data_IF_259792866612
#
_entry.id   IF_259792866612
#
_cell.length_a   1.000
_cell.length_b   1.000
_cell.length_c   1.000
_cell.angle_alpha   90.00
_cell.angle_beta   90.00
_cell.angle_gamma   90.00
#
_symmetry.space_group_name_H-M   'P 1'
#
loop_
_entity.id
_entity.type
_entity.pdbx_description
1 polymer ?
#
# COMPACT_ATOMS: atom_id res chain seq x y z
N UNK A 1 41.51 -4.05 2.20
CA UNK A 1 39.97 -3.87 3.08
C UNK A 1 39.59 -5.42 3.14
N UNK A 2 39.86 -6.47 4.38
CA UNK A 2 39.24 -7.33 4.31
C UNK A 2 37.55 -7.59 4.21
N UNK A 3 37.07 -8.22 3.10
CA UNK A 3 35.96 -8.61 3.60
C UNK A 3 35.74 -8.75 4.74
N UNK A 4 34.88 -8.06 5.45
CA UNK A 4 34.52 -9.01 6.99
C UNK A 4 33.42 -9.58 6.57
N UNK A 5 33.02 -10.93 6.48
CA UNK A 5 32.64 -12.15 6.38
C UNK A 5 31.79 -12.17 7.58
N UNK A 6 30.19 -11.84 7.68
CA UNK A 6 29.39 -12.34 8.83
C UNK A 6 28.80 -13.25 8.66
N UNK A 7 28.74 -14.24 9.60
CA UNK A 7 27.56 -15.75 9.56
C UNK A 7 26.53 -15.19 10.15
N UNK A 8 25.41 -15.42 9.22
CA UNK A 8 23.58 -14.88 9.59
C UNK A 8 22.91 -16.32 9.83
N UNK A 9 22.18 -16.16 10.71
CA UNK A 9 20.68 -17.34 10.32
C UNK A 9 19.58 -16.77 9.93
N UNK A 10 19.48 -17.63 8.52
CA UNK A 10 18.02 -16.88 7.67
C UNK A 10 17.05 -18.37 8.12
N UNK A 11 15.85 -17.28 8.41
CA UNK A 11 14.62 -17.94 9.05
C UNK A 11 13.75 -17.85 7.90
N UNK A 12 13.58 -19.43 6.93
CA UNK A 12 12.46 -19.00 5.60
C UNK A 12 11.27 -19.98 5.78
N UNK A 13 10.17 -19.23 6.06
CA UNK A 13 8.66 -19.37 6.10
C UNK A 13 8.52 -20.39 5.20
N UNK A 14 8.70 -21.88 4.77
CA UNK A 14 8.24 -22.66 3.81
C UNK A 14 6.92 -23.30 3.95
N UNK A 15 6.71 -23.55 2.74
CA UNK A 15 5.10 -24.02 2.58
C UNK A 15 5.14 -24.95 1.70
N UNK A 16 4.17 -26.08 1.70
CA UNK A 16 3.33 -26.79 0.70
C UNK A 16 2.19 -27.39 0.96
N UNK A 17 1.31 -27.42 -0.03
CA UNK A 17 -0.09 -27.57 -0.31
C UNK A 17 -0.34 -29.06 1.02
N UNK A 18 0.71 -29.71 0.83
CA UNK A 18 0.61 -30.91 1.92
C UNK A 18 0.88 -30.99 3.41
N UNK A 19 1.94 -30.11 3.44
CA UNK A 19 2.66 -29.78 5.03
C UNK A 19 2.06 -28.75 5.85
N UNK A 20 1.40 -27.71 5.04
CA UNK A 20 1.39 -26.18 5.55
C UNK A 20 2.56 -25.24 5.61
N UNK A 21 2.63 -24.67 6.59
CA UNK A 21 3.73 -23.94 6.97
C UNK A 21 4.68 -24.43 8.17
N UNK A 22 5.93 -23.76 7.81
CA UNK A 22 6.61 -24.48 8.91
C UNK A 22 8.41 -23.10 8.42
N UNK A 23 8.53 -23.30 9.53
CA UNK A 23 10.02 -22.62 9.53
C UNK A 23 11.11 -23.24 9.74
N UNK A 24 12.05 -22.93 8.64
CA UNK A 24 13.05 -23.55 8.37
C UNK A 24 14.31 -22.71 8.42
N UNK A 25 15.41 -23.03 8.83
CA UNK A 25 16.58 -22.04 9.28
C UNK A 25 18.01 -22.62 8.38
N UNK A 26 18.39 -21.21 8.10
CA UNK A 26 19.77 -21.69 7.28
C UNK A 26 20.72 -20.99 7.74
N UNK A 27 22.26 -21.37 7.60
CA UNK A 27 23.11 -20.34 7.87
C UNK A 27 24.00 -20.05 6.45
N UNK A 28 24.78 -19.25 6.68
CA UNK A 28 25.58 -18.69 5.89
C UNK A 28 26.34 -17.50 5.87
N UNK A 29 27.69 -17.20 5.48
CA UNK A 29 28.29 -16.11 5.45
C UNK A 29 27.74 -15.37 4.44
N UNK A 30 28.09 -14.01 4.99
CA UNK A 30 27.55 -12.70 4.50
C UNK A 30 28.36 -11.73 4.11
N UNK A 31 28.74 -11.10 3.04
CA UNK A 31 29.76 -9.71 3.32
C UNK A 31 28.70 -8.51 3.24
N UNK A 32 29.16 -7.11 3.26
CA UNK A 32 28.36 -6.04 2.96
C UNK A 32 27.95 -5.76 1.68
N UNK A 33 27.86 -6.67 0.35
CA UNK A 33 27.23 -6.36 -0.87
C UNK A 33 26.64 -7.51 -0.93
N UNK A 34 26.28 -8.88 -0.26
CA UNK A 34 25.19 -9.72 -0.15
C UNK A 34 23.69 -9.31 -0.11
N UNK A 35 23.26 -9.49 -1.48
CA UNK A 35 21.69 -9.48 -1.46
C UNK A 35 20.95 -10.03 -1.01
N UNK A 36 19.48 -9.55 -0.49
CA UNK A 36 18.93 -10.96 0.08
C UNK A 36 18.21 -12.09 -1.37
N UNK A 37 18.93 -11.48 -2.51
CA UNK A 37 18.44 -12.59 -3.56
C UNK A 37 19.76 -13.62 -4.07
N UNK A 38 20.47 -13.17 -3.58
CA UNK A 38 21.97 -14.01 -3.23
C UNK A 38 21.65 -15.04 -2.66
N UNK A 39 21.48 -14.34 -0.67
CA UNK A 39 21.00 -15.70 0.12
C UNK A 39 20.27 -16.46 -0.52
N UNK A 40 19.16 -15.95 -1.06
CA UNK A 40 17.99 -17.61 -1.33
C UNK A 40 18.49 -18.30 -2.27
N UNK A 41 19.49 -17.87 -3.61
CA UNK A 41 20.18 -18.23 -4.76
C UNK A 41 20.87 -19.42 -4.21
N UNK A 42 22.12 -19.07 -2.95
CA UNK A 42 22.92 -20.10 -2.38
C UNK A 42 22.64 -20.70 -1.42
N UNK A 43 21.31 -20.63 -0.46
CA UNK A 43 20.45 -21.49 0.24
C UNK A 43 20.14 -22.47 -0.86
N UNK A 44 19.42 -22.23 -1.63
CA UNK A 44 18.93 -22.95 -3.15
C UNK A 44 19.78 -23.97 -3.64
N UNK A 45 21.08 -23.78 -4.10
CA UNK A 45 22.03 -24.26 -4.97
C UNK A 45 23.16 -25.15 -3.68
N UNK A 46 23.50 -24.83 -2.70
CA UNK A 46 23.93 -25.60 -1.70
C UNK A 46 23.58 -25.85 -0.69
N UNK A 47 22.47 -25.66 -0.48
CA UNK A 47 21.64 -26.17 0.76
C UNK A 47 20.16 -27.20 0.80
N UNK A 48 19.55 -26.32 -0.13
CA UNK A 48 18.28 -27.13 -0.19
C UNK A 48 17.52 -26.42 -1.75
N UNK A 49 17.62 -27.73 -2.91
CA UNK A 49 16.80 -26.81 -3.63
C UNK A 49 15.68 -27.45 -4.08
N UNK A 50 14.77 -27.58 -3.31
CA UNK A 50 13.29 -27.62 -3.09
C UNK A 50 12.76 -26.31 -3.06
N UNK A 51 13.68 -25.21 -1.96
CA UNK A 51 13.19 -23.77 -2.04
C UNK A 51 12.85 -22.89 -3.07
N UNK A 52 11.65 -22.55 -3.01
CA UNK A 52 11.01 -22.04 -4.34
C UNK A 52 11.04 -20.03 -3.83
N UNK A 53 11.08 -19.44 -4.96
CA UNK A 53 11.10 -17.91 -4.56
C UNK A 53 10.83 -17.74 -6.23
N UNK A 54 10.51 -16.13 -6.65
CA UNK A 54 10.72 -15.84 -7.77
C UNK A 54 11.99 -14.37 -7.53
N UNK A 55 12.69 -14.67 -8.83
CA UNK A 55 13.91 -13.33 -8.92
C UNK A 55 13.96 -13.23 -10.70
N UNK A 56 14.60 -11.90 -11.19
CA UNK A 56 14.87 -12.15 -12.21
C UNK A 56 16.00 -11.00 -12.54
N UNK A 57 15.32 -9.64 -12.52
CA UNK A 57 16.51 -8.64 -13.05
C UNK A 57 17.39 -7.90 -12.21
N UNK A 58 17.67 -8.63 -10.56
CA UNK A 58 18.46 -8.04 -9.86
C UNK A 58 19.29 -6.87 -9.58
N UNK A 59 18.11 -5.84 -10.03
CA UNK A 59 18.25 -4.87 -10.62
C UNK A 59 17.60 -4.15 -10.20
N UNK A 60 16.46 -4.20 -9.00
CA UNK A 60 15.31 -3.88 -8.81
C UNK A 60 14.23 -2.82 -9.23
N UNK A 61 13.96 -3.77 -10.74
CA UNK A 61 13.18 -3.23 -11.76
C UNK A 61 12.35 -4.10 -12.23
N UNK A 62 12.25 -4.89 -12.29
CA UNK A 62 10.93 -6.20 -12.77
C UNK A 62 10.00 -5.97 -11.32
N UNK A 63 10.07 -6.04 -10.24
CA UNK A 63 9.45 -6.22 -9.07
C UNK A 63 9.33 -7.63 -8.75
N UNK A 64 10.20 -8.79 -9.26
CA UNK A 64 9.74 -10.16 -8.84
C UNK A 64 9.77 -10.52 -7.77
N UNK A 65 11.08 -10.10 -7.27
CA UNK A 65 11.48 -10.64 -6.24
C UNK A 65 11.23 -9.66 -4.74
N UNK A 66 9.33 -9.89 -4.81
CA UNK A 66 9.02 -8.75 -3.95
C UNK A 66 9.02 -9.83 -2.65
N UNK A 67 9.03 -10.00 -1.64
CA UNK A 67 8.85 -10.79 0.05
C UNK A 67 8.60 -9.78 0.63
N UNK A 68 8.46 -10.81 2.51
CA UNK A 68 8.63 -9.95 3.87
C UNK A 68 9.81 -10.70 4.24
N UNK A 69 10.65 -9.43 4.94
CA UNK A 69 11.82 -9.47 5.35
C UNK A 69 11.69 -8.84 6.16
N UNK A 70 12.03 -9.10 7.60
CA UNK A 70 12.06 -8.84 8.82
C UNK A 70 10.56 -8.10 8.79
N UNK A 71 9.46 -9.02 8.54
CA UNK A 71 8.65 -8.38 8.92
C UNK A 71 7.58 -7.21 8.01
N UNK A 72 8.45 -6.71 7.61
CA UNK A 72 8.42 -5.84 6.28
C UNK A 72 8.20 -5.88 4.67
N UNK A 73 7.75 -6.18 3.58
CA UNK A 73 7.50 -6.15 2.27
C UNK A 73 8.79 -5.09 1.52
N UNK A 74 9.52 -5.95 1.00
CA UNK A 74 10.91 -5.47 0.57
C UNK A 74 11.24 -6.18 -1.06
N UNK A 75 12.05 -5.76 -1.78
CA UNK A 75 12.70 -6.76 -2.94
C UNK A 75 13.67 -7.08 -2.58
N UNK A 76 14.37 -7.79 -2.75
CA UNK A 76 15.01 -9.30 -2.47
C UNK A 76 16.75 -8.39 -2.84
N UNK A 77 16.73 -8.23 -4.14
CA UNK A 77 17.70 -7.63 -5.13
C UNK A 77 17.79 -6.28 -4.43
N UNK A 78 17.20 -5.82 -3.62
CA UNK A 78 17.50 -4.22 -3.28
C UNK A 78 17.99 -4.47 -1.98
N UNK A 79 17.46 -5.42 -1.39
CA UNK A 79 18.06 -5.37 0.09
C UNK A 79 19.18 -5.86 0.50
N UNK A 80 20.53 -5.43 1.27
CA UNK A 80 21.12 -6.25 1.72
C UNK A 80 21.17 -6.94 2.94
N UNK A 81 21.85 -8.00 3.21
CA UNK A 81 21.57 -8.74 4.34
C UNK A 81 22.34 -8.12 5.17
N UNK A 82 23.60 -7.79 5.74
CA UNK A 82 24.13 -7.04 6.67
C UNK A 82 23.49 -5.69 7.08
N UNK A 83 23.09 -4.98 6.06
CA UNK A 83 22.18 -3.75 6.46
C UNK A 83 20.65 -4.42 7.41
N UNK A 84 20.25 -5.33 7.04
CA UNK A 84 19.28 -6.10 8.15
C UNK A 84 19.54 -6.45 9.63
N UNK A 85 20.61 -6.90 9.28
CA UNK A 85 21.37 -7.66 10.73
C UNK A 85 21.51 -6.20 11.57
N UNK A 86 22.55 -5.01 10.98
CA UNK A 86 22.75 -3.64 11.59
C UNK A 86 21.40 -2.95 11.96
N UNK A 87 20.69 -3.12 11.13
CA UNK A 87 19.05 -2.18 11.43
C UNK A 87 18.27 -2.81 13.01
N UNK A 88 18.60 -4.00 12.87
CA UNK A 88 17.97 -5.19 13.69
C UNK A 88 18.47 -5.74 14.87
N UNK A 89 20.07 -5.44 15.15
CA UNK A 89 20.56 -5.63 15.89
C UNK A 89 20.90 -7.20 16.17
N UNK A 90 20.78 -8.24 15.15
CA UNK A 90 20.56 -9.25 15.37
C UNK A 90 20.87 -9.97 13.84
N UNK A 91 22.00 -11.48 14.13
CA UNK A 91 22.68 -12.33 13.19
C UNK A 91 21.45 -13.20 12.40
N UNK A 92 20.62 -12.42 12.45
CA UNK A 92 19.02 -13.36 12.05
C UNK A 92 18.08 -12.49 11.35
N UNK A 93 17.84 -12.93 9.93
CA UNK A 93 17.07 -12.39 9.01
C UNK A 93 15.53 -13.46 9.18
N UNK A 94 14.61 -12.68 9.10
CA UNK A 94 12.97 -13.68 8.50
C UNK A 94 12.71 -13.48 7.31
N UNK A 95 12.43 -14.48 6.33
CA UNK A 95 12.08 -14.42 4.92
C UNK A 95 10.54 -15.08 5.18
N UNK A 96 9.22 -14.24 4.84
CA UNK A 96 8.10 -14.81 4.61
C UNK A 96 7.49 -14.42 3.25
N UNK A 97 6.54 -15.15 2.68
CA UNK A 97 5.88 -14.54 1.27
C UNK A 97 5.17 -13.58 1.58
N UNK A 98 4.51 -13.04 0.85
CA UNK A 98 4.12 -11.50 0.87
C UNK A 98 2.41 -11.47 1.41
N UNK A 99 2.26 -11.03 2.31
CA UNK A 99 0.86 -11.15 3.16
C UNK A 99 -0.25 -10.83 2.03
N UNK A 100 -1.52 -10.87 2.34
CA UNK A 100 -2.70 -10.48 1.66
C UNK A 100 -2.61 -12.03 -0.32
N UNK A 101 -1.16 -12.41 -0.14
CA UNK A 101 -1.70 -13.03 -1.62
C UNK A 101 -1.61 -14.22 -1.00
N UNK A 102 -2.61 -15.03 -1.87
CA UNK A 102 -2.11 -16.87 -1.51
C UNK A 102 -1.01 -17.06 -1.50
N UNK A 103 0.05 -18.01 -0.84
CA UNK A 103 0.96 -18.73 -1.00
C UNK A 103 0.56 -19.81 -2.15
N UNK A 104 1.34 -19.94 -3.05
CA UNK A 104 1.74 -21.23 -3.68
C UNK A 104 2.63 -22.10 -3.33
N UNK A 105 4.03 -22.10 -2.96
CA UNK A 105 4.76 -22.85 -2.48
C UNK A 105 5.97 -21.90 -2.10
N UNK A 106 6.12 -21.90 -0.92
CA UNK A 106 7.77 -21.24 -0.32
C UNK A 106 7.00 -19.33 -0.17
N UNK A 107 7.98 -18.84 -1.00
CA UNK A 107 7.99 -17.01 -0.67
C UNK A 107 7.10 -16.78 -1.99
N UNK A 108 6.70 -17.87 -3.30
CA UNK A 108 6.12 -17.89 -4.51
C UNK A 108 4.41 -17.65 -3.88
N UNK A 109 3.98 -16.42 -4.32
CA UNK A 109 2.66 -16.75 -3.88
C UNK A 109 1.64 -16.30 -5.63
N UNK A 110 0.18 -16.23 -5.60
CA UNK A 110 -0.32 -15.87 -6.45
C UNK A 110 -1.12 -14.82 -6.93
N UNK A 111 -0.53 -14.29 -7.46
CA UNK A 111 -0.91 -12.80 -8.31
C UNK A 111 -2.04 -12.28 -8.88
N UNK A 112 -3.11 -13.69 -9.32
CA UNK A 112 -4.46 -13.28 -9.84
C UNK A 112 -5.13 -11.93 -9.52
N UNK A 113 -5.71 -11.84 -8.40
CA UNK A 113 -6.05 -10.72 -7.77
C UNK A 113 -5.58 -9.53 -7.88
N UNK A 114 -3.96 -9.58 -8.20
CA UNK A 114 -3.38 -8.23 -7.84
C UNK A 114 -3.53 -8.01 -9.54
N UNK A 115 -3.32 -8.78 -10.00
CA UNK A 115 -3.60 -8.47 -12.22
C UNK A 115 -4.99 -8.17 -12.02
N UNK A 116 -6.28 -8.38 -11.72
CA UNK A 116 -7.39 -8.41 -11.95
C UNK A 116 -7.90 -7.24 -11.49
N UNK A 117 -7.32 -6.41 -10.33
CA UNK A 117 -7.54 -5.09 -9.80
C UNK A 117 -6.53 -3.86 -10.54
N UNK A 118 -5.66 -4.48 -11.19
CA UNK A 118 -4.89 -3.68 -12.13
C UNK A 118 -5.21 -3.31 -13.35
N UNK A 119 -5.67 -4.53 -13.81
CA UNK A 119 -6.50 -4.61 -14.95
C UNK A 119 -7.93 -4.00 -15.10
N UNK A 120 -8.67 -3.90 -13.79
CA UNK A 120 -10.12 -3.14 -13.47
C UNK A 120 -10.21 -1.64 -13.97
N UNK A 121 -8.70 -1.20 -13.60
CA UNK A 121 -8.50 0.52 -13.41
C UNK A 121 -8.05 0.72 -15.14
N UNK A 122 -8.27 -0.20 -16.19
CA UNK A 122 -8.17 -0.13 -17.17
C UNK A 122 -6.78 0.45 -17.57
N UNK A 123 -5.47 -0.04 -17.37
CA UNK A 123 -4.43 0.41 -17.66
C UNK A 123 -3.79 1.21 -18.71
N UNK A 124 -4.21 1.30 -19.82
CA UNK A 124 -4.02 1.93 -21.19
C UNK A 124 -4.63 3.25 -21.27
N UNK A 125 -3.77 4.12 -22.32
CA UNK A 125 -4.23 5.20 -22.36
C UNK A 125 -5.54 5.20 -23.96
N UNK A 126 -6.69 5.46 -23.94
CA UNK A 126 -7.90 5.77 -24.50
C UNK A 126 -7.48 7.26 -25.01
N UNK A 127 -6.55 7.67 -26.69
CA UNK A 127 -6.61 8.70 -27.66
C UNK A 127 -7.89 9.11 -27.84
N UNK A 128 -8.06 10.01 -28.51
CA UNK A 128 -9.06 11.11 -28.89
C UNK A 128 -9.03 10.04 -30.73
N UNK A 129 -10.34 10.60 -31.29
CA UNK A 129 -10.29 10.08 -32.42
C UNK A 129 -9.31 10.65 -33.88
N UNK A 130 -9.10 11.41 -33.64
CA UNK A 130 -7.67 12.40 -34.21
C UNK A 130 -6.81 11.44 -34.40
N UNK A 131 -6.19 11.55 -33.16
CA UNK A 131 -4.86 10.99 -32.82
C UNK A 131 -5.31 9.02 -33.76
N UNK A 132 -6.42 8.65 -33.31
CA UNK A 132 -6.17 7.23 -33.41
C UNK A 132 -6.35 6.86 -35.34
N UNK A 133 -6.91 8.22 -35.78
CA UNK A 133 -6.98 8.52 -37.19
C UNK A 133 -5.59 8.64 -37.98
N UNK A 134 -4.30 9.26 -37.08
CA UNK A 134 -3.26 10.08 -37.73
C UNK A 134 -3.60 10.79 -38.66
N UNK A 135 -4.86 11.73 -37.72
CA UNK A 135 -4.74 13.30 -38.64
C UNK A 135 -4.54 13.75 -37.31
N UNK A 136 -3.65 13.81 -35.79
CA UNK A 136 -2.52 14.54 -35.25
C UNK A 136 -2.12 13.52 -34.28
N UNK A 137 -0.99 14.10 -33.88
CA UNK A 137 0.07 13.56 -32.56
C UNK A 137 -0.39 13.44 -31.48
N UNK A 138 -0.16 12.79 -30.71
CA UNK A 138 -0.25 13.31 -29.03
C UNK A 138 0.29 13.93 -28.23
N UNK A 139 -0.44 15.33 -27.96
CA UNK A 139 0.61 16.44 -27.24
C UNK A 139 0.22 16.44 -25.63
N UNK A 140 1.49 16.68 -25.01
CA UNK A 140 1.29 16.38 -23.45
C UNK A 140 2.19 17.74 -22.96
N UNK A 141 2.11 18.35 -22.07
CA UNK A 141 2.48 19.71 -21.58
C UNK A 141 4.31 19.04 -20.82
N UNK A 142 4.93 19.43 -20.60
CA UNK A 142 5.98 19.71 -19.56
C UNK A 142 5.29 19.05 -18.13
N UNK A 143 4.29 20.13 -17.94
CA UNK A 143 4.63 20.09 -16.62
C UNK A 143 3.31 19.00 -16.34
N UNK A 144 2.28 18.61 -17.10
CA UNK A 144 1.67 17.27 -17.12
C UNK A 144 2.43 16.32 -16.65
N UNK A 145 3.60 15.97 -18.24
CA UNK A 145 4.81 15.16 -18.29
C UNK A 145 5.30 14.40 -16.69
N UNK A 146 5.99 15.83 -16.15
CA UNK A 146 6.32 15.97 -14.64
C UNK A 146 5.35 15.20 -13.71
N UNK A 147 3.99 15.83 -13.69
CA UNK A 147 2.79 15.17 -12.69
C UNK A 147 2.82 13.65 -12.69
N UNK A 148 2.81 13.11 -14.43
CA UNK A 148 2.51 11.77 -14.49
C UNK A 148 3.66 10.97 -14.50
N UNK A 149 4.82 11.30 -14.54
CA UNK A 149 6.05 10.17 -15.01
C UNK A 149 6.02 9.66 -13.37
N UNK A 150 5.96 10.14 -12.06
CA UNK A 150 5.90 9.69 -11.12
C UNK A 150 5.15 7.89 -10.53
N UNK A 151 4.45 8.44 -11.72
CA UNK A 151 3.10 7.39 -10.97
C UNK A 151 3.46 6.02 -12.89
N UNK A 152 4.14 6.15 -13.54
CA UNK A 152 4.81 5.57 -14.93
C UNK A 152 5.87 4.52 -13.73
N UNK A 153 6.49 5.26 -12.88
CA UNK A 153 7.27 4.37 -12.88
C UNK A 153 7.07 3.18 -11.62
N UNK A 154 5.98 3.12 -11.76
CA UNK A 154 5.25 1.74 -10.78
C UNK A 154 5.39 0.33 -11.38
N UNK A 155 6.61 -0.27 -11.04
CA UNK A 155 6.90 -1.89 -11.21
C UNK A 155 5.96 -2.89 -11.15
N UNK A 156 4.96 -2.73 -10.33
CA UNK A 156 3.59 -3.76 -10.64
C UNK A 156 4.40 -4.90 -9.25
N UNK A 157 5.65 -4.36 -8.61
CA UNK A 157 5.79 -5.14 -7.46
C UNK A 157 5.41 -6.06 -6.21
N UNK A 158 3.51 -5.26 -5.52
CA UNK A 158 3.08 -5.74 -4.93
C UNK A 158 3.28 -5.22 -3.82
N UNK A 159 4.09 -4.51 -3.40
CA UNK A 159 4.94 -4.25 -2.08
C UNK A 159 3.76 -3.70 -1.24
N UNK A 160 3.25 -2.42 -1.76
CA UNK A 160 2.44 -1.41 -1.25
C UNK A 160 1.15 -2.49 -0.98
N UNK A 161 0.47 -3.27 -1.85
CA UNK A 161 -0.60 -3.79 -1.45
C UNK A 161 -0.43 -5.04 -0.59
N UNK A 162 0.69 -5.74 -0.45
CA UNK A 162 1.00 -6.88 0.78
C UNK A 162 1.25 -5.55 2.13
N UNK A 163 1.62 -4.49 1.92
CA UNK A 163 1.64 -3.59 3.49
C UNK A 163 0.60 -3.42 4.04
N UNK A 164 -0.86 -3.03 3.12
CA UNK A 164 -1.81 -2.58 2.81
C UNK A 164 -2.93 -3.34 4.24
N UNK A 165 -3.32 -3.03 5.14
CA UNK A 165 -4.17 -3.61 5.87
C UNK A 165 -5.92 -3.40 5.12
N UNK A 166 -6.02 -1.99 4.38
CA UNK A 166 -7.51 -1.93 3.99
C UNK A 166 -7.29 -3.43 2.84
N UNK A 167 -6.78 -3.56 1.96
CA UNK A 167 -6.66 -4.63 0.72
C UNK A 167 -6.99 -5.87 1.76
N UNK A 168 -6.75 -6.22 2.78
CA UNK A 168 -7.22 -7.83 3.64
C UNK A 168 -8.78 -7.30 4.13
N UNK A 169 -8.99 -6.58 4.48
CA UNK A 169 -10.35 -5.70 5.28
C UNK A 169 -11.25 -5.90 4.30
N UNK A 170 -11.25 -5.01 3.18
CA UNK A 170 -12.01 -4.94 2.61
C UNK A 170 -11.90 -4.99 0.59
N UNK A 171 -12.56 -5.76 0.74
CA UNK A 171 -12.45 -6.46 -1.17
C UNK A 171 -12.69 -5.76 -2.26
N UNK A 172 -13.51 -4.88 -1.72
CA UNK A 172 -14.20 -3.70 -2.69
C UNK A 172 -12.97 -2.52 -3.45
N UNK A 173 -12.02 -2.70 -2.25
CA UNK A 173 -10.45 -1.96 -1.74
C UNK A 173 -9.98 -2.43 -3.37
N UNK A 174 -9.37 -1.71 -4.50
CA UNK A 174 -8.50 -2.04 -5.74
C UNK A 174 -7.27 -1.81 -4.76
N UNK A 175 -6.81 -1.59 -3.70
CA UNK A 175 -5.47 -0.98 -3.74
C UNK A 175 -4.59 -0.38 -4.46
N UNK A 176 -3.74 0.22 -3.20
CA UNK A 176 -2.59 1.18 -3.90
C UNK A 176 -2.01 1.31 -5.08
N UNK A 177 -1.57 0.20 -5.42
CA UNK A 177 -1.11 -0.07 -6.35
C UNK A 177 -1.66 0.11 -7.70
N UNK A 178 -3.40 -0.24 -8.25
CA UNK A 178 -4.09 0.07 -9.07
C UNK A 178 -4.56 1.83 -8.74
N UNK A 179 -5.15 2.03 -7.60
CA UNK A 179 -5.20 3.65 -7.80
C UNK A 179 -4.01 4.51 -8.19
N UNK A 180 -2.00 3.74 -8.17
CA UNK A 180 -1.51 4.72 -8.53
C UNK A 180 -1.40 4.48 -10.14
N UNK A 181 -1.85 3.34 -10.62
CA UNK A 181 -1.52 3.30 -12.34
C UNK A 181 -2.96 3.88 -12.73
N UNK A 182 -4.20 3.81 -11.96
CA UNK A 182 -5.70 4.35 -12.44
C UNK A 182 -5.41 5.80 -12.56
N UNK A 183 -4.89 6.36 -11.68
CA UNK A 183 -4.72 7.75 -11.28
C UNK A 183 -4.11 8.66 -12.45
N UNK A 184 -2.51 7.55 -12.79
CA UNK A 184 -1.92 7.86 -14.13
C UNK A 184 -2.51 8.11 -15.61
N UNK A 185 -3.62 7.48 -15.15
CA UNK A 185 -4.70 7.96 -17.03
C UNK A 185 -5.54 8.75 -16.66
N UNK A 186 -6.19 8.75 -15.28
CA UNK A 186 -7.18 9.86 -14.83
C UNK A 186 -6.94 11.15 -14.99
N UNK A 187 -5.01 11.63 -14.54
CA UNK A 187 -4.98 12.87 -14.63
C UNK A 187 -3.69 12.94 -16.07
N UNK A 188 -4.36 12.58 -17.01
CA UNK A 188 -3.40 12.41 -18.36
C UNK A 188 -4.75 13.11 -19.36
N UNK A 189 -4.03 14.74 -19.71
CA UNK A 189 -5.09 15.11 -20.30
C UNK A 189 -5.32 14.27 -22.12
N UNK A 190 -4.35 13.40 -22.35
CA UNK A 190 -4.73 12.69 -23.57
C UNK A 190 -5.91 11.38 -23.46
N UNK A 191 -6.28 11.22 -22.30
CA UNK A 191 -7.02 10.11 -21.83
C UNK A 191 -8.46 10.41 -22.32
N UNK A 192 -9.37 9.96 -23.00
CA UNK A 192 -10.66 10.32 -22.94
C UNK A 192 -11.81 9.76 -22.60
N UNK A 193 -11.16 8.36 -21.62
CA UNK A 193 -12.56 7.80 -20.70
C UNK A 193 -12.13 8.66 -19.18
N UNK A 194 -11.77 9.67 -19.04
CA UNK A 194 -12.02 10.34 -17.84
C UNK A 194 -12.98 9.65 -16.62
N UNK A 195 -14.01 9.74 -17.12
CA UNK A 195 -15.45 9.46 -16.26
C UNK A 195 -15.63 8.11 -16.25
N UNK A 196 -15.78 7.36 -17.11
CA UNK A 196 -15.54 6.03 -16.51
C UNK A 196 -14.31 5.82 -15.88
N UNK A 197 -13.33 5.92 -16.01
CA UNK A 197 -12.48 5.76 -14.82
C UNK A 197 -12.31 6.49 -13.33
N UNK A 198 -13.43 7.49 -13.54
CA UNK A 198 -13.40 8.04 -12.40
C UNK A 198 -14.08 7.28 -11.52
N UNK A 199 -15.50 7.00 -11.83
CA UNK A 199 -16.39 5.71 -11.55
C UNK A 199 -15.82 5.01 -10.91
N UNK A 200 -14.88 4.13 -11.78
CA UNK A 200 -13.91 2.87 -11.10
C UNK A 200 -13.20 2.98 -9.80
N UNK A 201 -12.63 4.44 -9.57
CA UNK A 201 -11.66 5.05 -8.93
C UNK A 201 -12.16 5.23 -7.24
N UNK A 202 -13.49 6.20 -7.35
CA UNK A 202 -14.05 7.45 -6.29
C UNK A 202 -14.59 6.55 -5.07
N UNK A 203 -15.24 5.94 -5.89
CA UNK A 203 -15.12 4.34 -4.49
C UNK A 203 -14.66 3.99 -3.54
N UNK A 204 -13.51 3.38 -4.57
CA UNK A 204 -12.64 2.82 -3.96
C UNK A 204 -11.89 3.55 -2.89
N UNK A 205 -11.18 5.10 -3.76
CA UNK A 205 -10.68 6.10 -2.89
C UNK A 205 -10.90 6.12 -1.35
N UNK A 206 -12.30 6.02 -1.30
CA UNK A 206 -12.64 6.40 0.28
C UNK A 206 -12.39 5.17 0.85
N UNK A 207 -12.14 3.91 0.89
CA UNK A 207 -11.57 2.57 1.64
C UNK A 207 -10.65 2.66 2.09
N UNK A 208 -9.71 3.69 1.37
CA UNK A 208 -8.17 4.12 2.15
C UNK A 208 -8.60 4.48 3.71
N UNK A 209 -7.61 3.98 4.35
CA UNK A 209 -7.59 4.24 6.13
C UNK A 209 -6.20 5.51 6.04
N UNK A 210 -5.91 5.73 5.04
CA UNK A 210 -4.37 6.85 5.33
C UNK A 210 -3.82 6.38 6.55
N UNK A 211 -3.37 4.67 6.26
CA UNK A 211 -2.06 4.10 7.09
C UNK A 211 -0.97 4.30 6.64
N UNK A 212 -0.93 5.19 5.67
CA UNK A 212 0.66 4.92 4.70
C UNK A 212 1.53 4.26 4.86
N UNK A 213 0.97 3.03 4.74
CA UNK A 213 1.92 2.23 4.82
C UNK A 213 2.68 1.81 2.83
N UNK A 214 1.55 1.96 2.58
CA UNK A 214 2.24 2.06 0.66
C UNK A 214 2.94 3.04 0.55
N UNK A 215 3.13 4.42 0.93
CA UNK A 215 4.10 5.38 0.92
C UNK A 215 5.45 4.82 1.41
N UNK A 216 5.80 3.93 2.62
CA UNK A 216 6.90 3.51 3.09
C UNK A 216 7.72 2.26 2.76
N UNK A 217 6.61 1.70 1.85
CA UNK A 217 7.38 0.34 1.53
C UNK A 217 7.81 0.41 0.13
N UNK A 218 7.38 1.58 -0.80
CA UNK A 218 7.83 2.13 -2.31
C UNK A 218 8.78 1.48 -2.56
N UNK A 219 9.38 0.61 -3.16
CA UNK A 219 10.90 1.38 -3.96
C UNK A 219 11.05 1.95 -4.87
N UNK A 220 10.22 2.71 -5.64
CA UNK A 220 10.24 3.47 -6.43
C UNK A 220 9.81 5.41 -6.22
N UNK A 221 9.11 5.01 -4.69
CA UNK A 221 8.80 6.42 -4.44
C UNK A 221 7.25 7.07 -4.92
N UNK A 222 6.44 5.90 -5.31
CA UNK A 222 5.28 6.40 -6.24
C UNK A 222 4.13 7.53 -5.63
N UNK A 223 4.57 7.19 -4.24
CA UNK A 223 3.20 7.40 -3.16
C UNK A 223 2.03 7.06 -3.51
N UNK A 224 1.29 6.01 -3.57
CA UNK A 224 0.61 5.62 -3.70
C UNK A 224 -1.05 6.19 -3.42
N UNK A 225 -0.68 7.08 -2.10
CA UNK A 225 -1.60 7.29 -0.88
C UNK A 225 -2.09 8.59 -1.23
N UNK A 226 -1.15 9.48 -2.25
CA UNK A 226 -1.17 10.92 -3.05
C UNK A 226 -1.99 10.57 -3.88
N UNK A 227 -2.08 9.53 -4.93
CA UNK A 227 -3.31 9.45 -5.50
C UNK A 227 -4.57 9.27 -5.50
N UNK A 228 -4.29 8.55 -4.29
CA UNK A 228 -5.98 7.98 -3.66
C UNK A 228 -6.63 9.50 -2.92
N UNK A 229 -5.52 10.17 -2.54
CA UNK A 229 -6.57 11.84 -2.31
C UNK A 229 -6.84 12.75 -3.43
N UNK A 230 -6.24 12.60 -4.15
CA UNK A 230 -6.66 13.25 -5.28
C UNK A 230 -7.63 13.01 -6.60
N UNK A 231 -8.11 11.68 -6.25
CA UNK A 231 -9.09 11.05 -6.35
C UNK A 231 -10.14 11.58 -6.31
N UNK A 232 -10.20 11.71 -4.34
CA UNK A 232 -10.91 11.93 -3.60
C UNK A 232 -11.27 13.36 -3.92
N UNK A 233 -10.53 13.96 -4.09
CA UNK A 233 -10.83 15.51 -4.32
C UNK A 233 -11.98 15.51 -5.71
N UNK A 234 -12.03 14.59 -6.60
CA UNK A 234 -12.88 15.04 -7.79
C UNK A 234 -14.17 14.26 -6.94
N UNK A 235 -14.53 14.00 -5.95
CA UNK A 235 -15.61 13.65 -5.19
C UNK A 235 -16.93 15.16 -5.37
N UNK A 236 -15.97 16.29 -5.24
CA UNK A 236 -17.19 17.58 -5.54
C UNK A 236 -17.80 17.87 -6.56
N UNK A 237 -17.33 16.95 -7.70
CA UNK A 237 -17.97 17.34 -8.69
C UNK A 237 -18.86 16.23 -9.79
N UNK A 238 -18.88 14.90 -8.76
CA UNK A 238 -20.14 14.02 -8.63
C UNK A 238 -21.53 14.78 -7.74
N UNK A 239 -22.50 14.56 -9.22
CA UNK A 239 -23.60 14.46 -8.84
C UNK A 239 -24.30 13.31 -7.49
N UNK A 240 -24.11 12.22 -8.20
CA UNK A 240 -24.40 11.52 -7.31
C UNK A 240 -22.94 10.50 -6.32
N UNK A 241 -22.94 10.35 -5.03
CA UNK A 241 -22.07 10.05 -4.09
C UNK A 241 -22.33 8.26 -3.75
N UNK A 242 -21.62 7.70 -4.10
CA UNK A 242 -21.47 6.78 -3.43
C UNK A 242 -21.93 5.94 -2.00
N UNK A 243 -22.57 5.25 -0.85
CA UNK A 243 -22.56 5.38 0.73
C UNK A 243 -21.38 5.61 1.38
N UNK A 244 -20.16 5.10 0.74
CA UNK A 244 -18.95 4.88 1.31
C UNK A 244 -18.11 6.32 0.89
N UNK A 245 -18.54 7.12 -0.07
CA UNK A 245 -17.62 8.28 -0.42
C UNK A 245 -18.63 9.52 0.24
N UNK A 246 -20.18 9.24 0.67
CA UNK A 246 -20.69 10.32 1.63
C UNK A 246 -20.55 10.02 3.08
N UNK A 247 -20.35 8.58 3.74
CA UNK A 247 -20.15 8.74 4.94
C UNK A 247 -18.20 8.82 5.15
N UNK A 248 -17.43 8.74 3.91
CA UNK A 248 -16.24 9.19 4.58
C UNK A 248 -15.96 10.83 4.05
N UNK A 249 -17.08 11.63 3.38
CA UNK A 249 -16.60 12.56 3.47
C UNK A 249 -17.25 13.56 4.75
N UNK A 250 -18.55 12.99 5.14
CA UNK A 250 -19.47 13.04 6.74
C UNK A 250 -18.30 12.57 7.74
N UNK A 251 -17.07 11.77 7.44
CA UNK A 251 -16.12 11.64 8.74
C UNK A 251 -14.85 12.87 8.55
N UNK A 252 -14.68 13.11 6.96
CA UNK A 252 -13.74 14.18 7.13
C UNK A 252 -14.29 15.26 7.47
N UNK A 253 -15.43 15.87 7.57
CA UNK A 253 -16.04 16.99 7.73
C UNK A 253 -16.14 16.86 9.75
N UNK A 254 -16.59 15.52 9.97
CA UNK A 254 -16.45 15.56 11.57
C UNK A 254 -15.14 15.56 12.36
N UNK A 255 -13.84 15.00 12.20
CA UNK A 255 -12.76 15.21 12.05
C UNK A 255 -12.20 17.17 12.11
N UNK A 256 -12.56 17.41 11.14
CA UNK A 256 -11.95 19.09 10.74
C UNK A 256 -12.71 19.73 12.43
N UNK A 257 -14.22 19.84 12.12
CA UNK A 257 -14.87 20.16 12.90
C UNK A 257 -14.84 19.57 14.65
N UNK A 258 -14.21 18.61 14.96
CA UNK A 258 -13.68 17.65 15.90
C UNK A 258 -11.85 18.94 16.25
N UNK A 259 -11.34 19.25 15.71
CA UNK A 259 -10.21 19.75 15.77
C UNK A 259 -10.45 21.16 15.99
N UNK A 260 -10.94 21.54 15.17
CA UNK A 260 -11.81 23.36 15.42
C UNK A 260 -12.19 24.02 16.98
N UNK A 261 -12.96 22.45 17.14
CA UNK A 261 -13.62 22.94 18.77
C UNK A 261 -12.62 22.76 19.69
N UNK A 262 -12.09 21.77 19.94
CA UNK A 262 -10.82 20.89 20.69
C UNK A 262 -9.54 20.95 20.90
N UNK A 263 -9.08 21.59 19.36
CA UNK A 263 -7.75 20.93 19.23
C UNK A 263 -7.25 19.69 18.83
N UNK A 264 -8.25 19.03 18.92
CA UNK A 264 -8.01 17.34 19.12
C UNK A 264 -8.97 16.28 18.43
N UNK A 265 -9.27 15.38 17.88
CA UNK A 265 -9.59 14.28 17.25
C UNK A 265 -10.33 13.88 18.55
N UNK A 266 -11.48 14.13 18.86
CA UNK A 266 -12.22 13.05 20.06
C UNK A 266 -13.07 12.12 19.14
N UNK A 267 -12.07 10.83 19.21
CA UNK A 267 -12.89 9.53 18.36
C UNK A 267 -14.10 9.47 18.53
N UNK A 268 -14.66 9.52 19.87
CA UNK A 268 -16.21 8.98 20.28
C UNK A 268 -17.22 9.70 19.52
N UNK A 269 -16.73 11.46 19.19
CA UNK A 269 -17.92 11.87 19.29
C UNK A 269 -17.43 12.19 17.32
N UNK A 270 -16.37 12.06 16.70
CA UNK A 270 -16.30 11.80 15.35
C UNK A 270 -16.56 10.93 14.61
N UNK A 271 -16.94 9.45 15.63
CA UNK A 271 -17.47 8.17 15.32
C UNK A 271 -18.90 8.55 14.92
N UNK A 272 -19.58 9.13 16.59
CA UNK A 272 -20.83 9.18 16.89
C UNK A 272 -21.57 10.16 15.10
N UNK A 273 -21.02 11.09 14.59
CA UNK A 273 -20.94 12.16 13.99
C UNK A 273 -20.86 11.61 12.84
N UNK A 274 -20.15 10.74 12.18
CA UNK A 274 -19.69 9.97 11.20
C UNK A 274 -21.34 8.81 11.09
N UNK A 275 -21.31 7.83 11.74
CA UNK A 275 -22.20 6.93 11.79
C UNK A 275 -23.39 7.15 12.25
N UNK A 276 -23.61 7.94 13.28
CA UNK A 276 -24.83 8.23 13.68
C UNK A 276 -24.92 7.42 14.83
N UNK A 277 -25.77 7.86 15.56
CA UNK A 277 -25.96 7.61 16.94
C UNK A 277 -26.28 5.45 17.65
N UNK A 278 -27.64 5.57 16.54
CA UNK A 278 -27.83 4.18 16.76
C UNK A 278 -26.52 2.88 16.29
N UNK A 279 -26.16 3.11 15.43
CA UNK A 279 -24.43 2.22 14.76
C UNK A 279 -23.64 2.59 15.92
N UNK A 280 -23.52 3.64 16.36
CA UNK A 280 -22.73 3.60 17.50
C UNK A 280 -22.89 2.90 18.85
N UNK A 281 -24.20 2.86 19.15
CA UNK A 281 -25.03 1.49 19.97
C UNK A 281 -24.72 0.11 20.00
N UNK A 282 -25.02 0.15 18.68
CA UNK A 282 -24.63 -1.49 18.48
C UNK A 282 -23.00 -1.66 18.05
N UNK A 283 -22.52 -0.70 18.10
CA UNK A 283 -20.95 -1.04 17.49
C UNK A 283 -20.17 -1.36 18.95
N UNK A 284 -20.81 -0.28 20.16
CA UNK A 284 -20.27 0.16 21.23
C UNK A 284 -20.56 -1.54 22.16
N UNK A 285 -21.24 -2.54 22.04
CA UNK A 285 -21.56 -3.80 22.02
C UNK A 285 -20.11 -4.78 21.58
N UNK A 286 -19.93 -4.62 20.26
CA UNK A 286 -18.75 -5.08 19.47
C UNK A 286 -17.74 -5.03 20.65
N UNK A 287 -17.65 -3.97 20.31
CA UNK A 287 -16.10 -3.08 21.50
C UNK A 287 -15.81 -3.59 22.52
N UNK A 288 -17.18 -3.79 23.36
CA UNK A 288 -17.03 -4.40 24.77
C UNK A 288 -17.19 -6.01 24.42
N UNK A 289 -17.68 -6.65 23.56
CA UNK A 289 -17.27 -7.93 23.65
C UNK A 289 -15.80 -8.35 23.25
N UNK A 290 -14.90 -7.13 22.58
CA UNK A 290 -13.16 -7.07 22.31
C UNK A 290 -12.29 -6.43 23.81
N UNK A 291 -13.17 -6.02 24.36
CA UNK A 291 -12.55 -5.48 25.74
C UNK A 291 -11.96 -3.99 24.96
N UNK A 292 -12.86 -3.14 24.02
CA UNK A 292 -12.56 -2.20 23.66
C UNK A 292 -12.78 -0.73 24.01
N UNK A 293 -14.39 -1.38 24.85
CA UNK A 293 -14.82 -0.54 25.36
C UNK A 293 -14.34 0.88 26.34
N UNK A 294 -13.26 0.70 26.91
CA UNK A 294 -12.32 2.11 27.55
C UNK A 294 -12.06 3.29 25.98
N UNK A 295 -11.97 3.21 24.93
CA UNK A 295 -11.50 4.00 23.85
C UNK A 295 -12.78 4.68 23.36
N UNK A 296 -13.81 4.23 23.61
CA UNK A 296 -15.14 4.79 23.36
C UNK A 296 -15.72 6.40 24.35
N UNK A 297 -14.97 5.65 25.70
CA UNK A 297 -15.22 6.99 27.15
C UNK A 297 -13.79 7.89 27.28
N UNK A 298 -13.24 7.30 26.40
CA UNK A 298 -11.90 8.83 26.43
C UNK A 298 -12.53 9.55 26.12
N UNK A 299 -12.45 10.85 27.31
CA UNK A 299 -12.36 12.32 27.12
C UNK A 299 -11.30 13.18 26.78
N UNK A 300 -11.21 14.02 25.91
CA UNK A 300 -10.10 14.45 25.58
C UNK A 300 -10.11 16.12 26.11
N UNK A 301 -8.59 15.98 26.78
CA UNK A 301 -9.28 17.46 27.67
C UNK A 301 -9.16 18.94 26.18
N UNK A 302 -9.74 19.69 25.54
CA UNK A 302 -9.53 20.91 25.12
C UNK A 302 -7.97 21.62 25.28
N UNK A 303 -7.18 21.94 23.82
CA UNK A 303 -6.38 22.11 23.90
C UNK A 303 -6.15 23.98 24.61
N UNK A 304 -5.43 23.95 25.20
CA UNK A 304 -4.96 26.05 25.55
C UNK A 304 -5.34 26.71 24.86
N UNK A 305 -4.78 26.95 23.88
CA UNK A 305 -4.42 27.05 22.35
C UNK A 305 -5.47 26.97 21.50
N UNK A 306 -6.33 26.39 21.60
CA UNK A 306 -6.98 26.38 20.34
C UNK A 306 -7.21 27.66 19.40
N UNK A 307 -7.59 28.55 19.24
CA UNK A 307 -7.29 29.24 18.69
C UNK A 307 -5.76 29.59 17.02
N UNK A 308 -4.51 29.09 17.79
CA UNK A 308 -3.48 28.65 16.88
C UNK A 308 -4.07 28.26 16.14
N UNK A 309 -4.44 26.45 16.39
CA UNK A 309 -4.78 25.60 15.84
C UNK A 309 -5.89 26.12 14.41
N UNK A 310 -6.92 26.95 14.75
CA UNK A 310 -7.73 27.30 14.46
C UNK A 310 -7.04 28.19 12.99
N UNK A 311 -6.06 29.07 13.27
CA UNK A 311 -5.56 29.72 12.43
C UNK A 311 -4.48 29.15 11.95
N UNK A 312 -3.84 27.88 11.86
CA UNK A 312 -3.02 27.00 11.15
C UNK A 312 -3.76 26.26 10.04
N UNK A 313 -5.24 25.92 10.44
CA UNK A 313 -6.27 25.47 9.46
C UNK A 313 -6.78 26.28 8.77
N UNK A 314 -6.54 27.73 8.46
CA UNK A 314 -7.06 29.06 7.66
C UNK A 314 -8.23 29.74 8.18
N UNK A 315 -8.34 29.33 9.18
CA UNK A 315 -9.51 30.31 10.08
C UNK A 315 -9.25 31.61 10.80
#
# INVERSE_FOLDING_TARGET
MSEEEKEIVVKIKRFSKEKGSWWQEYKLKVDRFTQMTEVLRRIKTEQDPTLAYRASCHMAVCGSCGMKINGEPRLACKTLALDMVRKYGKNEITIEPMDFFPVIKDLVVDWTDFYNRMFKVKPRLYPSKEVLEGKAEHRLKPEDQRELWKFEQCIWCGLCVSACPSVKNDPEFLGPAAHAKGYRFLADPRDTIFDERLKILIDSAWRCTYCYQCFNVCPRDIEPVTTIKKTRAYTKFLSEKTPVALTGEKHAEAIVKSIEESGKIEEAKVYISTYGLLTAITDMIYAMQNGKLKYALVTQKKVKDVEQIRKIMGE
#
